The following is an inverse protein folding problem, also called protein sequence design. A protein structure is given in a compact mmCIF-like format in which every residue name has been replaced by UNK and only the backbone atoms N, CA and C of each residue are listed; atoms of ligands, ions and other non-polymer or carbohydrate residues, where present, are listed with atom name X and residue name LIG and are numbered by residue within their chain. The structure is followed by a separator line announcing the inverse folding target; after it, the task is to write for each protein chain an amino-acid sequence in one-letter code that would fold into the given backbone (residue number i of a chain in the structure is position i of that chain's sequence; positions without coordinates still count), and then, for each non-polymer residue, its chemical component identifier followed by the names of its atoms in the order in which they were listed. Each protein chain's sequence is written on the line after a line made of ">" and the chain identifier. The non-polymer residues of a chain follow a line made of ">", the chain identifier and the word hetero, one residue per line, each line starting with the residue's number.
data_IF_194211061518
#
_entry.id   IF_194211061518
#
_cell.length_a   1.000
_cell.length_b   1.000
_cell.length_c   1.000
_cell.angle_alpha   90.00
_cell.angle_beta   90.00
_cell.angle_gamma   90.00
#
_symmetry.space_group_name_H-M   'P 1'
#
loop_
_entity.id
_entity.type
_entity.pdbx_description
1 polymer ?
#
# COMPACT_ATOMS: atom_id res chain seq x y z
N UNK A 1 -4.52 22.91 9.03
CA UNK A 1 -5.58 22.39 8.57
C UNK A 1 -6.32 21.94 10.28
N UNK A 2 -7.55 21.85 10.24
CA UNK A 2 -8.47 22.04 11.29
C UNK A 2 -8.22 20.61 12.13
N UNK A 3 -7.69 19.20 11.36
CA UNK A 3 -7.24 18.11 12.17
C UNK A 3 -5.94 17.58 12.50
N UNK A 4 -4.80 18.88 11.95
CA UNK A 4 -3.14 18.43 11.78
C UNK A 4 -3.19 17.99 13.33
N UNK A 5 -3.55 18.50 14.03
CA UNK A 5 -3.04 17.70 15.47
C UNK A 5 -3.22 15.95 15.55
N UNK A 6 -4.18 15.41 15.28
CA UNK A 6 -4.58 14.05 15.51
C UNK A 6 -3.47 13.26 14.58
N UNK A 7 -3.99 13.99 13.11
CA UNK A 7 -3.27 13.38 11.89
C UNK A 7 -1.93 13.29 12.05
N UNK A 8 -1.23 14.18 12.45
CA UNK A 8 0.39 14.29 13.04
C UNK A 8 0.96 13.39 13.96
N UNK A 9 -0.09 13.31 15.49
CA UNK A 9 -0.04 12.37 16.20
C UNK A 9 0.06 10.80 15.60
N UNK A 10 -0.71 10.49 14.80
CA UNK A 10 -1.64 8.64 14.08
C UNK A 10 -0.33 8.76 13.48
N UNK A 11 0.14 9.69 12.37
CA UNK A 11 1.61 9.67 11.90
C UNK A 11 2.67 8.94 12.68
N UNK A 12 3.19 9.71 14.07
CA UNK A 12 4.50 9.23 14.66
C UNK A 12 3.87 7.79 14.86
N UNK A 13 2.70 7.18 15.36
CA UNK A 13 2.04 6.15 15.63
C UNK A 13 2.65 4.92 14.72
N UNK A 14 2.32 4.83 13.78
CA UNK A 14 2.75 4.56 12.04
C UNK A 14 3.88 4.36 11.99
N UNK A 15 4.81 5.42 12.06
CA UNK A 15 6.01 4.86 11.80
C UNK A 15 6.67 4.74 12.64
N UNK A 16 6.66 4.91 14.20
CA UNK A 16 7.47 4.15 15.09
C UNK A 16 6.81 2.66 14.91
N UNK A 17 5.81 2.33 14.86
CA UNK A 17 5.07 1.10 14.81
C UNK A 17 5.58 0.35 13.41
N UNK A 18 6.31 0.83 12.68
CA UNK A 18 7.13 0.22 11.76
C UNK A 18 6.02 0.01 10.06
N UNK A 19 5.22 0.96 10.45
CA UNK A 19 4.03 0.51 9.13
C UNK A 19 5.20 1.13 8.09
N UNK A 20 4.84 0.18 6.75
CA UNK A 20 5.95 0.18 5.70
C UNK A 20 5.30 1.13 4.21
N UNK A 21 3.97 1.63 4.32
CA UNK A 21 3.27 2.43 3.31
C UNK A 21 2.12 3.34 3.58
N UNK A 22 1.44 4.21 3.01
CA UNK A 22 0.04 4.30 2.80
C UNK A 22 -0.65 4.07 1.68
N UNK A 23 -2.16 2.96 1.74
CA UNK A 23 -2.51 2.63 1.03
C UNK A 23 -4.27 2.74 1.46
N UNK A 24 -5.09 3.01 0.69
CA UNK A 24 -6.56 3.36 0.70
C UNK A 24 -7.50 2.14 0.65
N UNK A 25 -7.30 1.21 0.42
CA UNK A 25 -8.12 0.36 -0.09
C UNK A 25 -8.29 -1.57 0.55
N UNK A 26 -7.27 -1.75 0.86
CA UNK A 26 -6.49 -2.81 1.60
C UNK A 26 -7.22 -3.33 2.86
N UNK A 27 -7.24 -2.31 3.81
CA UNK A 27 -7.96 -2.52 5.09
C UNK A 27 -9.49 -2.86 5.01
N UNK A 28 -10.03 -2.37 3.86
CA UNK A 28 -11.62 -2.68 3.81
C UNK A 28 -11.69 -4.14 3.19
N UNK A 29 -10.60 -4.64 2.44
CA UNK A 29 -10.58 -5.77 1.42
C UNK A 29 -10.25 -6.90 2.29
N UNK A 30 -9.15 -6.99 3.66
CA UNK A 30 -8.82 -7.65 4.26
C UNK A 30 -10.38 -7.99 5.17
N UNK A 31 -10.57 -6.67 5.84
CA UNK A 31 -11.52 -6.85 6.45
C UNK A 31 -13.15 -7.54 6.28
N UNK A 32 -13.64 -6.99 4.63
CA UNK A 32 -14.53 -7.99 4.13
C UNK A 32 -14.72 -8.98 4.06
N UNK A 33 -12.59 -9.54 3.44
CA UNK A 33 -12.46 -10.92 3.01
C UNK A 33 -12.72 -11.54 4.27
N UNK A 34 -11.88 -11.09 5.09
CA UNK A 34 -12.25 -12.39 6.98
C UNK A 34 -13.87 -12.65 6.97
N UNK A 35 -14.28 -11.62 6.68
CA UNK A 35 -16.05 -11.89 7.26
C UNK A 35 -16.58 -12.89 6.07
N UNK A 36 -16.46 -12.63 5.22
CA UNK A 36 -16.61 -13.40 3.66
C UNK A 36 -16.13 -14.62 3.93
N UNK A 37 -15.00 -15.11 4.44
CA UNK A 37 -14.53 -16.05 4.55
C UNK A 37 -13.48 -16.38 3.26
N UNK A 38 -12.79 -16.05 2.68
CA UNK A 38 -12.18 -15.31 1.41
C UNK A 38 -11.10 -14.97 2.03
N UNK A 39 -9.99 -15.84 0.39
CA UNK A 39 -8.97 -15.56 0.57
C UNK A 39 -8.23 -13.91 0.16
N UNK A 40 -8.21 -13.07 0.01
CA UNK A 40 -7.48 -11.60 0.32
C UNK A 40 -5.88 -11.49 0.69
N UNK A 41 -5.57 -10.78 -0.37
CA UNK A 41 -4.22 -10.03 -0.58
C UNK A 41 -3.72 -8.95 -1.02
N UNK A 42 -2.67 -8.26 -1.13
CA UNK A 42 -2.54 -7.21 -1.87
C UNK A 42 -0.80 -6.96 -2.30
N UNK A 43 -0.99 -6.51 -3.33
CA UNK A 43 0.74 -6.00 -3.80
C UNK A 43 0.60 -4.37 -3.98
N UNK A 44 1.90 -3.77 -3.72
CA UNK A 44 1.59 -2.76 -3.48
C UNK A 44 3.27 -2.08 -4.07
N UNK A 45 2.70 -0.86 -5.23
CA UNK A 45 4.03 -0.55 -5.93
C UNK A 45 4.56 0.93 -5.03
N UNK A 46 5.30 1.12 -4.20
CA UNK A 46 6.10 2.25 -3.94
C UNK A 46 6.51 3.51 -4.60
N UNK A 47 5.08 3.86 -4.70
CA UNK A 47 5.73 5.44 -5.92
C UNK A 47 6.63 6.19 -5.59
N UNK A 48 7.10 6.33 -4.11
CA UNK A 48 8.10 7.49 -3.22
C UNK A 48 7.63 7.41 -1.75
N UNK A 49 8.73 8.21 -1.27
CA UNK A 49 8.77 8.40 0.33
C UNK A 49 8.55 10.09 0.71
N UNK A 50 7.57 10.32 1.26
CA UNK A 50 7.54 11.75 1.54
C UNK A 50 8.09 12.38 2.52
N UNK A 51 8.81 11.62 3.28
CA UNK A 51 9.69 12.06 4.71
C UNK A 51 11.07 12.05 3.71
N UNK A 52 11.48 11.85 3.10
CA UNK A 52 12.59 11.68 1.82
C UNK A 52 12.62 12.87 0.59
N UNK A 53 11.33 13.05 0.19
CA UNK A 53 10.60 14.23 -0.69
C UNK A 53 11.21 13.21 -2.05
N UNK A 54 11.28 11.92 -2.38
CA UNK A 54 11.56 11.23 -3.10
C UNK A 54 10.48 10.67 -3.99
N UNK A 55 10.64 10.69 -4.92
CA UNK A 55 9.41 10.06 -5.88
C UNK A 55 9.71 9.36 -7.32
N UNK A 56 9.35 8.33 -7.73
CA UNK A 56 9.80 7.57 -8.84
C UNK A 56 9.52 8.75 -10.08
N UNK A 57 10.50 8.38 -11.46
CA UNK A 57 10.03 9.40 -12.48
C UNK A 57 9.11 7.87 -12.87
N UNK A 58 8.09 8.46 -14.35
CA UNK A 58 6.43 7.91 -14.85
C UNK A 58 7.42 6.55 -15.29
N UNK A 59 8.63 6.43 -16.15
CA UNK A 59 9.18 5.57 -16.86
C UNK A 59 9.33 4.29 -15.62
N UNK A 60 9.92 4.47 -14.72
CA UNK A 60 10.47 3.61 -13.98
C UNK A 60 8.76 3.34 -12.67
N UNK A 61 8.21 4.05 -12.91
CA UNK A 61 6.80 3.57 -12.25
C UNK A 61 5.79 3.04 -13.48
N UNK A 62 6.00 2.79 -14.58
CA UNK A 62 5.27 2.51 -15.64
C UNK A 62 5.85 1.16 -15.50
N UNK A 63 7.40 0.77 -15.39
CA UNK A 63 7.97 -0.34 -15.74
C UNK A 63 7.68 -1.36 -14.34
N UNK A 64 7.84 -0.64 -12.90
CA UNK A 64 7.19 -1.43 -11.80
C UNK A 64 5.86 -2.17 -11.58
N UNK A 65 4.80 -0.98 -12.13
CA UNK A 65 3.43 -1.90 -12.63
C UNK A 65 3.34 -2.61 -13.16
N UNK A 66 3.97 -2.69 -14.83
CA UNK A 66 3.92 -3.97 -15.14
C UNK A 66 5.08 -5.29 -15.01
N UNK A 67 5.68 -5.32 -13.59
CA UNK A 67 6.08 -6.16 -13.26
C UNK A 67 5.55 -6.29 -11.98
N UNK A 68 4.49 -5.36 -11.28
CA UNK A 68 3.63 -5.87 -10.16
C UNK A 68 2.31 -6.77 -10.97
N UNK A 69 1.94 -6.14 -12.12
CA UNK A 69 0.71 -7.56 -12.67
C UNK A 69 1.16 -8.32 -13.19
N UNK A 70 2.47 -8.70 -13.59
CA UNK A 70 2.89 -10.01 -13.90
C UNK A 70 2.93 -11.07 -12.71
N UNK A 71 3.78 -10.70 -11.69
CA UNK A 71 3.48 -11.21 -10.37
C UNK A 71 2.19 -11.43 -9.69
N UNK A 72 0.97 -10.86 -10.10
CA UNK A 72 -0.11 -10.81 -9.19
C UNK A 72 -0.48 -11.92 -10.06
N UNK A 73 -0.39 -11.64 -11.71
CA UNK A 73 -1.34 -12.48 -12.68
C UNK A 73 -0.15 -14.32 -12.28
N UNK A 74 0.67 -14.14 -12.07
CA UNK A 74 1.24 -15.28 -12.15
C UNK A 74 0.85 -16.05 -10.65
N UNK A 75 0.84 -15.66 -9.86
CA UNK A 75 0.59 -16.03 -8.38
C UNK A 75 -1.07 -16.47 -8.07
N UNK A 76 -1.82 -15.51 -8.77
CA UNK A 76 -3.37 -15.70 -9.16
C UNK A 76 -3.66 -17.25 -9.80
N UNK A 77 -2.84 -17.53 -10.55
CA UNK A 77 -2.91 -19.23 -10.96
C UNK A 77 -2.09 -20.36 -10.37
N UNK A 78 -1.86 -20.43 -8.98
CA UNK A 78 -1.06 -20.90 -7.86
C UNK A 78 -2.21 -21.13 -7.02
N UNK A 79 -3.19 -20.44 -7.35
CA UNK A 79 -4.39 -20.78 -6.15
C UNK A 79 -5.20 -21.39 -6.45
#
# INVERSE_FOLDING_TARGET
>A
MPVSYELNQKWDAWVKGGVLCSEMEVSTLFVVGSYRRIRTGALLVVYGDQNRQEALSKEDYLDLVNKATKIILESSLKI
#
